data_IF_648620285948
#
_entry.id   IF_648620285948
#
_cell.length_a   1.000
_cell.length_b   1.000
_cell.length_c   1.000
_cell.angle_alpha   90.00
_cell.angle_beta   90.00
_cell.angle_gamma   90.00
#
_symmetry.space_group_name_H-M   'P 1'
#
loop_
_entity.id
_entity.type
_entity.pdbx_description
1 polymer ?
#
# COMPACT_ATOMS: atom_id res chain seq x y z
N UNK A 1 1.42 11.21 17.20
CA UNK A 1 2.80 10.55 17.49
C UNK A 1 2.63 9.33 18.24
N UNK A 2 3.08 8.60 17.54
CA UNK A 2 2.80 6.71 17.94
C UNK A 2 4.19 6.73 18.68
N UNK A 3 3.76 6.22 20.61
CA UNK A 3 4.79 6.15 20.72
C UNK A 3 5.43 4.41 20.84
N UNK A 4 6.79 4.64 20.73
CA UNK A 4 6.85 2.95 20.40
C UNK A 4 7.41 2.19 21.54
N UNK A 5 7.33 2.91 23.01
CA UNK A 5 7.31 2.09 23.79
C UNK A 5 5.66 1.28 24.69
N UNK A 6 4.87 1.62 23.57
CA UNK A 6 3.52 1.23 24.02
C UNK A 6 3.17 -0.39 23.94
N UNK A 7 2.53 -0.95 24.51
CA UNK A 7 2.59 -2.24 24.61
C UNK A 7 2.16 -2.58 23.48
N UNK A 8 1.27 -2.01 22.83
CA UNK A 8 0.32 -2.54 21.62
C UNK A 8 0.61 -1.68 19.90
N UNK A 9 2.31 -1.31 20.49
CA UNK A 9 2.81 -0.65 19.51
C UNK A 9 3.13 -1.97 18.10
N UNK A 10 2.97 -1.69 17.34
CA UNK A 10 2.75 -2.77 15.71
C UNK A 10 2.13 -3.82 16.09
N UNK A 11 0.78 -3.94 16.39
CA UNK A 11 0.14 -4.63 16.97
C UNK A 11 -1.20 -4.36 16.40
N UNK A 12 -2.14 -5.46 15.70
CA UNK A 12 -3.37 -5.36 15.87
C UNK A 12 -4.69 -6.17 16.34
N UNK A 13 -5.34 -5.80 17.04
CA UNK A 13 -6.64 -6.48 17.74
C UNK A 13 -7.52 -6.96 16.12
N UNK A 14 -7.83 -7.96 16.13
CA UNK A 14 -8.61 -8.50 15.50
C UNK A 14 -9.77 -9.73 16.48
N UNK A 15 -10.98 -9.14 16.16
CA UNK A 15 -11.53 -10.63 16.54
C UNK A 15 -11.39 -11.35 18.16
N UNK A 16 -11.10 -10.26 18.77
CA UNK A 16 -10.48 -11.10 20.11
C UNK A 16 -8.99 -11.61 20.37
N UNK A 17 -8.50 -11.57 19.09
CA UNK A 17 -7.16 -11.72 19.06
C UNK A 17 -6.34 -10.21 18.39
N UNK A 18 -5.15 -10.37 19.51
CA UNK A 18 -3.72 -9.64 19.17
C UNK A 18 -2.54 -10.23 18.18
N UNK A 19 -2.23 -9.24 17.16
CA UNK A 19 -1.71 -9.93 16.07
C UNK A 19 -0.36 -9.05 15.77
N UNK A 20 0.67 -9.71 15.29
CA UNK A 20 1.89 -8.95 14.91
C UNK A 20 1.79 -7.97 13.38
N UNK A 21 2.20 -6.94 13.70
CA UNK A 21 2.05 -6.12 12.42
C UNK A 21 2.78 -5.84 12.30
N UNK A 22 4.33 -5.92 12.49
CA UNK A 22 5.14 -5.13 12.51
C UNK A 22 6.16 -5.04 11.35
N UNK A 23 7.08 -4.19 10.37
CA UNK A 23 7.73 -4.44 9.67
C UNK A 23 8.37 -6.18 9.42
N UNK A 24 8.83 -6.55 10.18
CA UNK A 24 9.55 -7.75 10.02
C UNK A 24 8.72 -8.87 10.18
N UNK A 25 7.11 -8.85 10.33
CA UNK A 25 6.01 -10.02 10.12
C UNK A 25 5.81 -9.64 8.75
N UNK A 26 5.89 -8.54 8.15
CA UNK A 26 5.41 -8.25 6.80
C UNK A 26 6.83 -8.46 5.70
N UNK A 27 8.14 -8.39 5.99
CA UNK A 27 9.25 -9.13 5.86
C UNK A 27 9.21 -10.78 5.65
N UNK A 28 9.09 -10.90 6.62
CA UNK A 28 9.08 -12.80 6.83
C UNK A 28 7.92 -13.49 5.76
N UNK A 29 6.81 -12.60 6.08
CA UNK A 29 5.96 -13.33 4.94
C UNK A 29 6.16 -13.26 3.57
N UNK A 30 6.72 -11.69 2.85
CA UNK A 30 6.61 -11.73 1.83
C UNK A 30 7.79 -12.93 1.60
N UNK A 31 8.37 -13.17 2.06
CA UNK A 31 9.71 -14.19 1.46
C UNK A 31 10.63 -13.38 0.32
N UNK A 32 10.98 -12.11 1.07
CA UNK A 32 11.25 -10.81 0.01
C UNK A 32 12.70 -10.70 0.11
N UNK A 33 13.87 -10.94 -0.28
CA UNK A 33 15.46 -10.11 0.38
C UNK A 33 15.09 -8.94 0.64
N UNK A 34 15.82 -8.36 1.88
CA UNK A 34 16.07 -7.27 2.23
C UNK A 34 16.05 -6.17 1.12
N UNK A 35 15.73 -5.51 0.42
CA UNK A 35 16.24 -4.30 -0.17
C UNK A 35 16.81 -3.28 0.76
N UNK A 36 18.18 -3.12 0.67
CA UNK A 36 18.37 -1.85 1.44
C UNK A 36 17.93 -0.44 0.87
N UNK A 37 17.61 -0.07 -0.76
CA UNK A 37 17.33 0.80 -0.68
C UNK A 37 15.91 1.29 -0.08
N UNK A 38 16.16 2.86 0.72
CA UNK A 38 14.88 3.27 0.85
C UNK A 38 13.49 3.44 -0.01
N UNK A 39 12.39 2.49 0.17
CA UNK A 39 11.65 3.06 -1.10
C UNK A 39 10.97 4.68 -1.37
N UNK A 40 10.70 5.33 -0.42
CA UNK A 40 10.46 6.70 -0.28
C UNK A 40 11.64 7.52 -0.20
N UNK A 41 12.86 7.13 0.05
CA UNK A 41 13.98 8.19 -0.17
C UNK A 41 14.38 8.47 -1.20
N UNK A 42 14.38 6.89 -2.19
CA UNK A 42 15.02 6.84 -3.63
C UNK A 42 14.63 8.13 -4.33
N UNK A 43 15.42 8.40 -5.31
CA UNK A 43 15.78 9.73 -5.88
C UNK A 43 15.21 9.20 -7.36
N UNK A 44 13.84 9.47 -7.84
CA UNK A 44 13.24 9.05 -8.82
C UNK A 44 13.79 10.45 -9.67
N UNK A 45 14.68 10.40 -11.05
CA UNK A 45 14.65 11.12 -12.38
C UNK A 45 12.81 11.46 -12.73
N UNK A 46 12.05 12.72 -12.52
CA UNK A 46 10.66 12.55 -12.42
C UNK A 46 10.44 12.23 -13.82
N UNK A 47 11.24 13.26 -15.04
CA UNK A 47 11.22 13.29 -16.06
C UNK A 47 10.73 11.62 -16.81
N UNK A 48 11.77 10.58 -16.28
CA UNK A 48 11.75 9.25 -16.17
C UNK A 48 10.61 8.51 -16.06
N UNK A 49 10.30 9.09 -14.78
CA UNK A 49 8.70 8.52 -14.20
C UNK A 49 7.41 9.03 -14.82
N UNK A 50 7.38 10.49 -15.73
CA UNK A 50 6.60 10.80 -16.16
C UNK A 50 6.75 10.40 -17.74
N UNK A 51 7.46 10.26 -18.46
CA UNK A 51 7.53 9.74 -19.60
C UNK A 51 7.66 8.39 -19.79
N UNK A 52 7.81 7.54 -18.47
CA UNK A 52 7.52 5.73 -18.89
C UNK A 52 5.97 5.67 -18.77
N UNK A 53 5.27 6.92 -17.71
CA UNK A 53 3.99 6.64 -17.15
C UNK A 53 3.07 6.99 -18.36
N UNK A 54 3.19 8.38 -19.17
CA UNK A 54 2.71 8.76 -19.91
C UNK A 54 2.90 8.74 -20.99
N UNK A 55 4.42 8.18 -22.01
CA UNK A 55 5.07 8.06 -23.30
C UNK A 55 5.48 9.51 -23.22
N UNK A 56 4.93 9.96 -24.50
CA UNK A 56 6.29 11.18 -24.88
C UNK A 56 6.19 12.67 -23.99
N UNK A 57 5.41 12.72 -23.21
CA UNK A 57 5.35 13.59 -22.26
C UNK A 57 6.32 13.65 -20.99
N UNK A 58 7.42 14.62 -21.22
CA UNK A 58 8.65 14.46 -19.76
C UNK A 58 8.93 15.42 -18.63
N UNK A 59 7.39 16.25 -18.86
CA UNK A 59 7.14 16.91 -17.55
C UNK A 59 5.80 16.84 -16.54
N UNK A 60 6.06 16.58 -15.33
CA UNK A 60 5.27 16.90 -14.31
C UNK A 60 4.81 17.95 -13.82
N UNK A 61 3.50 18.35 -14.74
CA UNK A 61 3.00 20.18 -14.46
C UNK A 61 3.08 20.83 -13.41
N UNK A 62 4.30 21.31 -12.55
CA UNK A 62 4.21 21.88 -10.86
C UNK A 62 3.42 22.43 -10.78
N UNK A 63 1.93 22.69 -11.45
CA UNK A 63 0.44 23.26 -10.87
C UNK A 63 -0.09 22.33 -10.27
N UNK A 64 0.03 20.75 -10.76
CA UNK A 64 -0.72 19.80 -10.18
C UNK A 64 0.22 18.53 -9.20
N UNK A 65 -0.18 18.55 -8.00
CA UNK A 65 0.25 17.69 -7.52
C UNK A 65 -0.14 15.99 -7.75
N UNK A 66 -0.53 15.94 -8.88
CA UNK A 66 -1.36 14.75 -9.91
C UNK A 66 -1.00 14.56 -10.90
N UNK A 67 -0.98 13.30 -11.29
CA UNK A 67 -1.49 13.85 -12.85
C UNK A 67 -2.63 12.73 -13.17
N UNK A 68 -3.25 13.11 -14.58
CA UNK A 68 -4.49 12.38 -14.94
C UNK A 68 -4.74 10.59 -15.04
N UNK A 69 -5.22 9.74 -14.14
CA UNK A 69 -4.97 8.52 -14.67
C UNK A 69 -5.57 8.21 -16.52
N UNK A 70 -5.95 9.30 -17.07
CA UNK A 70 -6.52 8.76 -18.20
C UNK A 70 -5.63 9.08 -19.18
N UNK A 71 -4.21 9.55 -18.49
CA UNK A 71 -2.96 10.26 -20.00
C UNK A 71 -2.33 9.21 -19.92
N UNK A 72 -2.35 7.98 -18.68
CA UNK A 72 -1.38 6.72 -18.40
C UNK A 72 -1.37 6.04 -19.91
N UNK A 73 -0.24 5.25 -20.35
CA UNK A 73 0.36 4.33 -21.47
C UNK A 73 -0.95 3.48 -20.77
N UNK A 74 -1.25 2.16 -21.92
CA UNK A 74 -1.50 1.12 -21.68
C UNK A 74 -1.06 0.09 -20.44
N UNK A 75 -0.13 0.14 -20.13
CA UNK A 75 0.47 -0.80 -19.31
C UNK A 75 0.02 0.21 -17.91
N UNK A 76 0.87 1.31 -17.85
CA UNK A 76 0.71 1.68 -16.25
C UNK A 76 -0.94 2.12 -16.35
N UNK A 77 -1.41 2.19 -16.95
CA UNK A 77 -2.99 2.00 -16.64
C UNK A 77 -4.16 0.91 -16.23
N UNK A 78 -3.36 -0.04 -16.66
CA UNK A 78 -3.78 -1.50 -16.00
C UNK A 78 -2.67 -1.62 -14.63
N UNK A 79 -1.37 -1.61 -14.50
CA UNK A 79 -1.63 -1.48 -13.58
C UNK A 79 -1.86 -0.57 -11.87
N UNK A 80 -2.42 0.63 -12.60
CA UNK A 80 -2.95 1.73 -11.39
C UNK A 80 -4.27 1.12 -11.23
N UNK A 81 -4.83 0.30 -12.45
CA UNK A 81 -6.18 0.02 -12.10
C UNK A 81 -6.31 -1.19 -11.38
N UNK A 82 -5.16 -2.20 -10.87
CA UNK A 82 -4.84 -3.25 -9.81
C UNK A 82 -4.39 -3.28 -8.85
N UNK A 83 -3.64 -1.97 -8.79
CA UNK A 83 -2.71 -1.02 -7.70
C UNK A 83 -4.21 -0.55 -6.70
N UNK A 84 -5.27 -0.02 -7.85
CA UNK A 84 -6.79 0.68 -7.02
C UNK A 84 -7.62 -0.66 -6.18
N UNK A 85 -7.67 -1.46 -6.60
CA UNK A 85 -8.25 -2.65 -6.22
C UNK A 85 -7.87 -3.44 -4.81
N UNK A 86 -6.46 -3.57 -5.19
CA UNK A 86 -5.62 -4.43 -4.28
C UNK A 86 -4.55 -3.46 -2.81
N UNK A 87 -4.05 -2.36 -3.48
CA UNK A 87 -3.00 -2.09 -2.62
C UNK A 87 -3.10 -0.64 -2.68
N UNK A 88 -3.63 0.24 -3.21
CA UNK A 88 -4.48 1.89 -2.56
C UNK A 88 -5.78 2.08 -2.78
N UNK A 89 -6.95 1.10 -2.37
CA UNK A 89 -8.35 1.87 -2.38
C UNK A 89 -8.56 3.73 -2.55
N UNK A 90 -8.61 3.94 -3.38
CA UNK A 90 -9.00 5.76 -2.87
C UNK A 90 -10.51 5.77 -3.85
N UNK A 91 -10.95 6.76 -3.13
CA UNK A 91 -12.10 6.92 -4.15
C UNK A 91 -12.74 7.40 -5.35
N UNK A 92 -11.14 8.75 -5.41
CA UNK A 92 -11.15 9.71 -6.29
C UNK A 92 -10.02 8.89 -7.44
N UNK A 93 -11.01 8.47 -8.33
CA UNK A 93 -9.88 8.32 -9.45
C UNK A 93 -9.52 8.95 -10.70
N UNK A 94 -9.89 10.36 -10.84
CA UNK A 94 -9.20 11.04 -12.07
C UNK A 94 -7.45 11.36 -11.87
N UNK A 95 -7.02 11.24 -11.18
CA UNK A 95 -5.81 11.91 -10.12
C UNK A 95 -4.87 10.33 -9.51
N UNK A 96 -3.54 10.61 -10.40
CA UNK A 96 -2.25 9.92 -10.00
C UNK A 96 -1.06 10.69 -8.44
N UNK A 97 -1.26 11.03 -7.41
CA UNK A 97 -0.15 11.34 -6.65
C UNK A 97 0.84 10.80 -6.98
N UNK A 98 2.11 12.12 -6.75
CA UNK A 98 3.74 11.46 -6.79
C UNK A 98 4.49 9.94 -6.80
N UNK A 99 3.85 9.78 -5.17
CA UNK A 99 4.46 9.14 -5.04
C UNK A 99 3.60 7.55 -5.14
N UNK A 100 2.39 7.75 -5.39
CA UNK A 100 1.93 6.34 -6.37
C UNK A 100 2.46 5.97 -7.67
N UNK A 101 2.77 7.22 -8.24
CA UNK A 101 3.28 7.39 -9.94
C UNK A 101 5.04 6.93 -9.72
N UNK A 102 5.33 7.41 -8.46
CA UNK A 102 6.71 6.49 -8.66
C UNK A 102 6.87 5.28 -8.45
N UNK A 103 5.93 4.46 -7.38
CA UNK A 103 5.72 3.20 -7.16
C UNK A 103 5.20 2.23 -8.21
N UNK A 104 4.59 2.90 -9.08
CA UNK A 104 3.69 1.97 -10.41
C UNK A 104 5.33 2.08 -11.25
N UNK A 105 6.28 3.46 -11.52
CA UNK A 105 7.39 3.24 -11.83
C UNK A 105 7.98 1.89 -11.82
N UNK A 106 8.34 2.16 -10.50
CA UNK A 106 8.95 0.89 -10.23
C UNK A 106 9.32 -0.48 -10.30
N UNK A 107 7.72 -0.64 -9.87
CA UNK A 107 7.08 -2.05 -10.37
C UNK A 107 7.31 -2.15 -11.79
N UNK A 108 6.59 -1.59 -12.49
CA UNK A 108 6.74 -1.02 -14.25
C UNK A 108 8.21 -1.65 -14.91
N UNK A 109 9.18 -0.82 -14.22
CA UNK A 109 10.48 -1.51 -14.83
C UNK A 109 10.89 -2.85 -14.26
N UNK A 110 10.58 -3.39 -13.24
CA UNK A 110 10.76 -4.52 -12.69
C UNK A 110 12.12 -4.28 -11.88
N UNK A 111 12.47 -2.60 -11.16
CA UNK A 111 13.26 -2.71 -10.18
C UNK A 111 13.12 -3.43 -9.38
N UNK A 112 13.98 -3.32 -8.15
CA UNK A 112 13.81 -3.82 -6.83
C UNK A 112 12.73 -2.80 -6.00
N UNK A 113 12.15 -3.25 -6.19
CA UNK A 113 10.74 -1.82 -5.33
C UNK A 113 10.68 -2.94 -3.94
N UNK A 114 11.08 -2.04 -2.63
CA UNK A 114 10.89 -2.60 -0.94
C UNK A 114 9.30 -2.82 -1.06
N UNK A 115 9.03 -3.55 -1.78
CA UNK A 115 7.74 -4.36 -1.48
C UNK A 115 6.67 -4.26 -0.22
N UNK A 116 8.04 -4.94 1.11
CA UNK A 116 7.49 -4.86 2.69
C UNK A 116 7.57 -3.69 3.29
N UNK A 117 8.47 -2.45 2.63
CA UNK A 117 8.25 -1.30 3.37
C UNK A 117 6.97 -0.18 2.70
N UNK A 118 6.55 -0.57 1.64
CA UNK A 118 5.29 -0.12 0.77
C UNK A 118 3.99 -0.75 1.45
N UNK A 119 3.97 -1.82 1.38
CA UNK A 119 3.17 -2.37 2.54
C UNK A 119 2.74 -2.04 4.28
N UNK A 120 4.19 -1.89 4.43
CA UNK A 120 3.80 -1.27 5.87
C UNK A 120 3.92 -0.01 6.07
N UNK A 121 4.24 1.01 5.48
CA UNK A 121 3.58 2.25 5.48
C UNK A 121 2.24 2.51 5.54
N UNK A 122 1.49 1.96 3.93
CA UNK A 122 0.02 2.04 4.00
C UNK A 122 -0.24 1.40 5.29
N UNK A 123 -0.34 0.01 5.34
CA UNK A 123 -1.26 -0.20 6.72
C UNK A 123 -0.96 0.71 8.06
N UNK A 124 0.45 0.75 8.12
CA UNK A 124 0.46 2.37 9.38
C UNK A 124 -0.34 3.77 9.18
N UNK A 125 -0.47 4.31 7.55
CA UNK A 125 -1.07 5.40 7.95
C UNK A 125 -2.56 5.11 7.64
N UNK A 126 -3.17 3.94 7.47
CA UNK A 126 -4.70 3.30 7.84
C UNK A 126 -4.91 3.83 9.41
N UNK A 127 -4.11 2.77 10.13
CA UNK A 127 -3.93 3.21 11.90
C UNK A 127 -4.43 4.45 12.22
N UNK A 128 -3.96 5.79 11.41
CA UNK A 128 -3.31 7.07 11.66
C UNK A 128 -4.79 7.86 11.15
N UNK A 129 -5.70 7.11 10.40
CA UNK A 129 -7.08 7.74 9.86
C UNK A 129 -8.14 6.84 9.47
N UNK A 130 -9.15 7.77 10.73
CA UNK A 130 -10.36 7.29 10.34
C UNK A 130 -11.06 7.89 9.75
N UNK A 131 -11.56 6.69 8.23
CA UNK A 131 -12.63 7.32 7.93
C UNK A 131 -13.91 6.15 7.28
N UNK A 132 -14.86 6.56 7.74
CA UNK A 132 -15.73 5.36 7.90
C UNK A 132 -16.02 4.26 7.26
N UNK A 133 -15.87 4.49 5.58
CA UNK A 133 -15.74 3.78 4.11
C UNK A 133 -14.54 3.50 3.78
N UNK A 134 -13.18 3.31 4.35
CA UNK A 134 -11.73 3.23 3.96
C UNK A 134 -11.94 1.84 3.54
N UNK A 135 -11.43 1.34 2.47
CA UNK A 135 -11.66 -0.08 1.84
C UNK A 135 -10.16 -0.86 2.29
N UNK A 136 -10.24 -1.50 3.14
CA UNK A 136 -9.06 -2.26 3.44
C UNK A 136 -7.65 -2.56 2.19
N UNK A 137 -6.83 -2.15 2.62
CA UNK A 137 -5.36 -2.30 1.26
C UNK A 137 -4.85 -3.87 2.11
N UNK A 138 -4.52 -4.26 0.56
CA UNK A 138 -3.84 -5.71 0.38
C UNK A 138 -4.29 -6.47 1.55
N UNK A 139 -6.13 -6.69 1.24
CA UNK A 139 -7.29 -7.90 1.92
C UNK A 139 -6.42 -9.21 1.51
N UNK A 140 -5.70 -9.68 0.85
CA UNK A 140 -5.51 -11.22 0.40
C UNK A 140 -4.18 -11.50 1.81
N UNK A 141 -3.39 -10.49 1.72
CA UNK A 141 -1.89 -9.93 2.41
C UNK A 141 -2.32 -9.89 4.05
N UNK A 142 -2.85 -9.35 4.36
CA UNK A 142 -3.14 -8.95 5.44
C UNK A 142 -3.79 -10.29 5.87
N UNK A 143 -5.03 -10.67 5.78
CA UNK A 143 -5.33 -12.27 5.75
C UNK A 143 -4.54 -13.12 6.02
N UNK A 144 -3.77 -13.60 5.00
CA UNK A 144 -2.64 -14.39 5.33
C UNK A 144 -1.26 -14.24 6.37
N UNK A 145 -0.83 -12.76 6.55
CA UNK A 145 -0.30 -12.70 7.76
C UNK A 145 -0.92 -12.80 9.14
N UNK A 146 -2.49 -12.59 8.85
CA UNK A 146 -3.09 -13.47 10.36
C UNK A 146 -3.53 -14.68 10.21
N UNK A 147 -3.53 -15.34 9.27
CA UNK A 147 -3.30 -16.25 9.31
C UNK A 147 -2.49 -17.53 9.48
N UNK A 148 -1.02 -16.95 9.48
CA UNK A 148 0.26 -17.49 10.09
C UNK A 148 0.03 -17.87 11.38
N UNK A 149 -0.56 -16.69 11.80
CA UNK A 149 -0.15 -16.19 13.47
C UNK A 149 -1.00 -16.80 14.29
N UNK A 150 -2.50 -16.60 13.98
CA UNK A 150 -3.83 -18.03 14.16
C UNK A 150 -4.83 -17.77 13.50
N UNK A 151 -5.16 -19.13 13.20
CA UNK A 151 -6.30 -19.54 12.10
C UNK A 151 -7.50 -18.91 12.38
N UNK A 152 -8.24 -17.88 11.21
CA UNK A 152 -8.92 -17.17 11.60
C UNK A 152 -10.24 -18.42 11.01
N UNK A 153 -11.12 -18.66 11.79
CA UNK A 153 -12.16 -19.08 11.49
C UNK A 153 -13.40 -19.11 10.37
N UNK A 154 -13.97 -19.39 9.17
CA UNK A 154 -14.32 -19.81 8.39
C UNK A 154 -15.44 -18.05 8.10
N UNK A 155 -16.24 -18.26 9.41
CA UNK A 155 -16.92 -16.58 9.09
C UNK A 155 -16.09 -15.38 9.16
N UNK A 156 -14.61 -15.05 9.58
CA UNK A 156 -14.25 -14.04 9.43
C UNK A 156 -13.53 -13.91 7.84
N UNK A 157 -13.57 -14.54 6.96
CA UNK A 157 -13.17 -15.03 5.20
C UNK A 157 -14.69 -13.98 4.78
N UNK A 158 -15.47 -13.84 5.21
CA UNK A 158 -16.53 -13.24 4.72
C UNK A 158 -16.75 -11.53 5.32
N UNK A 159 -16.33 -11.38 6.63
CA UNK A 159 -15.68 -10.08 7.56
C UNK A 159 -14.67 -9.72 6.70
N UNK A 160 -13.86 -9.72 6.00
CA UNK A 160 -12.96 -9.33 5.15
C UNK A 160 -13.19 -8.69 3.92
N UNK A 161 -14.33 -9.10 3.05
CA UNK A 161 -14.98 -8.46 2.43
C UNK A 161 -16.21 -7.42 2.34
N UNK A 162 -16.39 -7.42 4.09
CA UNK A 162 -17.44 -6.84 4.83
C UNK A 162 -16.53 -6.11 5.87
N UNK A 163 -16.08 -5.01 5.41
CA UNK A 163 -15.69 -4.14 6.25
C UNK A 163 -14.47 -4.66 7.38
N UNK A 164 -13.33 -4.23 7.59
CA UNK A 164 -12.64 -4.46 9.38
C UNK A 164 -13.40 -3.16 9.82
N UNK A 165 -14.69 -3.39 10.52
CA UNK A 165 -14.54 -2.78 12.03
C UNK A 165 -13.78 -2.93 13.06
N UNK A 166 -12.44 -1.93 13.11
CA UNK A 166 -11.87 -2.11 14.25
C UNK A 166 -11.81 -0.62 15.23
N UNK A 167 -12.46 -0.97 16.18
CA UNK A 167 -12.63 0.54 16.94
C UNK A 167 -11.49 0.28 17.77
N UNK A 168 -10.61 1.50 18.13
CA UNK A 168 -9.62 1.50 19.31
C UNK A 168 -11.20 2.10 20.69
N UNK A 169 -10.79 1.19 21.16
CA UNK A 169 -11.75 1.13 22.95
C UNK A 169 -10.90 2.65 23.55
#
# INVERSE_FOLDING_TARGET
IVDPTRPFYDKVYVREHVYDSSFLTIVDFLDNPRVEVDEFEKDHTIENVVSKLLGDVTVWTNDSHALKSYELTYKYSNLHKIAQHNWWPTTHQPTIAKNFACLLFDIGISFQANLSQIIFHVISNLCGGRKKNQKLPFPNLIYGILQQQYPLNFLVILSLHFYLLFLTG
#
